data_IF_480265242875
#
_entry.id   IF_480265242875
#
_cell.length_a   1.000
_cell.length_b   1.000
_cell.length_c   1.000
_cell.angle_alpha   90.00
_cell.angle_beta   90.00
_cell.angle_gamma   90.00
#
_symmetry.space_group_name_H-M   'P 1'
#
loop_
_entity.id
_entity.type
_entity.pdbx_description
1 polymer ?
#
# COMPACT_ATOMS: atom_id res chain seq x y z
N UNK A 1 -26.77 56.55 -13.62
CA UNK A 1 -25.08 56.39 -13.27
C UNK A 1 -25.60 55.96 -12.19
N UNK A 2 -26.08 54.53 -11.70
CA UNK A 2 -26.01 54.29 -10.81
C UNK A 2 -25.71 52.63 -11.37
N UNK A 3 -26.01 52.42 -12.26
CA UNK A 3 -25.97 50.51 -12.87
C UNK A 3 -24.29 50.37 -13.15
N UNK A 4 -23.50 51.61 -13.55
CA UNK A 4 -22.28 51.60 -14.02
C UNK A 4 -21.29 51.24 -12.41
N UNK A 5 -21.85 51.96 -11.49
CA UNK A 5 -21.33 51.68 -10.22
C UNK A 5 -21.52 50.09 -9.45
N UNK A 6 -22.70 49.77 -9.52
CA UNK A 6 -23.06 48.28 -9.45
C UNK A 6 -22.28 47.14 -9.80
N UNK A 7 -22.01 47.42 -11.50
CA UNK A 7 -20.92 46.74 -11.61
C UNK A 7 -19.42 46.75 -11.56
N UNK A 8 -18.92 48.09 -11.35
CA UNK A 8 -17.73 48.04 -10.90
C UNK A 8 -17.59 47.18 -9.41
N UNK A 9 -18.48 47.19 -8.55
CA UNK A 9 -18.60 46.77 -6.98
C UNK A 9 -19.11 45.63 -7.29
N UNK A 10 -19.38 44.54 -8.34
CA UNK A 10 -19.38 43.17 -8.43
C UNK A 10 -18.17 42.76 -9.01
N UNK A 11 -17.80 43.47 -10.03
CA UNK A 11 -16.56 42.83 -10.95
C UNK A 11 -15.26 42.78 -9.23
N UNK A 12 -15.18 43.72 -8.65
CA UNK A 12 -14.29 43.58 -7.57
C UNK A 12 -14.63 43.13 -6.47
N UNK A 13 -15.71 42.65 -6.20
CA UNK A 13 -16.07 41.25 -4.93
C UNK A 13 -15.45 40.14 -6.03
N UNK A 14 -15.78 40.03 -7.25
CA UNK A 14 -15.57 38.48 -7.90
C UNK A 14 -13.82 38.71 -7.82
N UNK A 15 -13.27 39.60 -8.49
CA UNK A 15 -11.65 39.84 -8.58
C UNK A 15 -10.99 39.28 -7.04
N UNK A 16 -11.56 39.52 -5.74
CA UNK A 16 -11.14 39.60 -4.44
C UNK A 16 -11.86 38.24 -4.37
N UNK A 17 -12.66 37.37 -4.37
CA UNK A 17 -13.31 36.02 -4.01
C UNK A 17 -12.71 34.83 -4.56
N UNK A 18 -12.75 35.09 -6.22
CA UNK A 18 -11.94 34.05 -6.52
C UNK A 18 -10.45 33.27 -6.18
N UNK A 19 -9.76 34.72 -6.27
CA UNK A 19 -8.30 34.01 -5.38
C UNK A 19 -8.30 33.62 -4.35
N UNK A 20 -9.46 34.19 -3.36
CA UNK A 20 -9.29 33.46 -1.64
C UNK A 20 -10.21 32.27 -1.80
N UNK A 21 -11.23 31.78 -2.29
CA UNK A 21 -11.67 30.67 -2.94
C UNK A 21 -10.46 29.52 -2.53
N UNK A 22 -9.58 29.91 -4.24
CA UNK A 22 -9.04 29.59 -4.92
C UNK A 22 -7.65 29.00 -3.77
N UNK A 23 -7.34 29.58 -2.70
CA UNK A 23 -6.46 29.69 -1.73
C UNK A 23 -6.66 28.70 -0.95
N UNK A 24 -8.07 29.18 -0.05
CA UNK A 24 -8.75 28.53 0.78
C UNK A 24 -8.57 26.62 0.63
N UNK A 25 -9.07 26.27 -0.46
CA UNK A 25 -9.55 24.99 -1.25
C UNK A 25 -7.95 24.92 -1.20
N UNK A 26 -7.18 25.03 -1.90
CA UNK A 26 -5.54 25.15 -1.74
C UNK A 26 -5.20 24.71 -0.06
N UNK A 27 -5.06 25.58 0.62
CA UNK A 27 -4.92 25.16 1.72
C UNK A 27 -5.32 23.91 2.84
N UNK A 28 -6.54 23.75 2.16
CA UNK A 28 -7.68 22.36 2.61
C UNK A 28 -6.77 21.07 1.85
N UNK A 29 -6.17 21.20 0.92
CA UNK A 29 -6.11 20.37 -0.02
C UNK A 29 -4.38 19.97 0.25
N UNK A 30 -3.52 20.86 1.00
CA UNK A 30 -2.57 20.74 1.58
C UNK A 30 -2.19 20.07 2.87
N UNK A 31 -3.50 20.37 3.89
CA UNK A 31 -3.44 19.88 4.76
C UNK A 31 -4.26 18.40 5.15
N UNK A 32 -4.84 18.62 3.95
CA UNK A 32 -4.89 16.62 3.57
C UNK A 32 -3.67 16.27 3.62
N UNK A 33 -2.94 15.99 2.64
CA UNK A 33 -1.98 16.09 2.33
C UNK A 33 -0.57 15.88 3.27
N UNK A 34 -0.82 16.45 4.07
CA UNK A 34 0.50 16.38 5.63
C UNK A 34 -0.47 15.41 6.43
N UNK A 35 -1.60 15.12 6.56
CA UNK A 35 -1.99 14.30 7.47
C UNK A 35 -1.50 12.70 6.97
N UNK A 36 -0.97 12.47 6.13
CA UNK A 36 -0.06 11.43 5.95
C UNK A 36 1.01 11.68 6.13
N UNK A 37 1.38 11.76 7.32
CA UNK A 37 2.52 11.30 8.32
C UNK A 37 2.61 10.10 8.11
N UNK A 38 3.37 9.36 7.48
CA UNK A 38 4.07 8.72 6.52
C UNK A 38 5.77 8.71 7.18
N UNK A 39 5.38 7.66 8.41
CA UNK A 39 6.90 7.72 9.31
C UNK A 39 7.76 6.69 7.81
N UNK A 40 8.10 7.57 6.98
CA UNK A 40 9.15 6.86 6.27
C UNK A 40 10.27 6.07 7.25
N UNK A 41 10.44 4.95 7.08
CA UNK A 41 11.76 4.17 7.73
C UNK A 41 12.74 4.53 7.33
N UNK A 42 13.78 5.35 7.99
CA UNK A 42 15.11 6.26 7.99
C UNK A 42 16.29 5.47 6.93
N UNK A 43 15.71 3.46 6.85
CA UNK A 43 16.19 3.05 5.49
C UNK A 43 15.89 3.18 4.77
N UNK A 44 14.84 3.27 4.37
CA UNK A 44 13.68 4.10 2.70
C UNK A 44 13.96 4.97 2.36
N UNK A 45 14.44 5.89 3.59
CA UNK A 45 15.06 7.28 2.90
C UNK A 45 16.29 7.43 2.18
N UNK A 46 17.04 6.44 3.23
CA UNK A 46 18.47 6.23 2.88
C UNK A 46 18.84 5.64 1.63
N UNK A 47 17.84 4.62 0.99
CA UNK A 47 17.80 4.29 -0.17
C UNK A 47 17.44 4.39 -1.47
N UNK A 48 16.30 5.63 -1.12
CA UNK A 48 15.92 6.68 -1.91
C UNK A 48 17.26 7.67 -2.37
N UNK A 49 17.78 7.69 -1.06
CA UNK A 49 18.53 8.76 -1.98
C UNK A 49 20.06 8.38 -1.88
N UNK A 50 20.52 6.89 -1.74
CA UNK A 50 21.67 6.62 -2.24
C UNK A 50 20.92 5.65 -4.31
N UNK A 51 19.75 5.75 -4.01
CA UNK A 51 19.10 5.84 -6.01
C UNK A 51 19.31 7.06 -6.49
N UNK A 52 19.39 8.30 -5.72
CA UNK A 52 19.56 9.46 -6.19
C UNK A 52 20.88 10.10 -6.51
N UNK A 53 21.76 9.52 -5.94
CA UNK A 53 23.27 9.79 -5.72
C UNK A 53 23.78 8.89 -6.90
N UNK A 54 23.24 7.46 -7.59
CA UNK A 54 23.52 6.36 -8.20
C UNK A 54 24.72 5.53 -7.61
N UNK A 55 24.20 5.52 -6.50
CA UNK A 55 24.94 4.51 -5.27
C UNK A 55 24.40 2.85 -5.24
N UNK A 56 25.01 2.19 -6.42
CA UNK A 56 24.25 0.30 -6.29
C UNK A 56 24.93 -0.19 -5.05
N UNK A 57 26.48 0.44 -4.59
CA UNK A 57 26.73 -0.75 -3.60
C UNK A 57 25.76 -1.03 -2.43
N UNK A 58 25.45 0.46 -2.30
CA UNK A 58 24.71 0.48 -1.05
C UNK A 58 23.05 -0.22 -1.05
N UNK A 59 22.67 -0.50 -2.22
CA UNK A 59 21.33 -1.39 -2.31
C UNK A 59 21.68 -2.55 -2.02
N UNK A 60 23.16 -3.50 -3.10
CA UNK A 60 23.15 -4.30 -2.53
C UNK A 60 23.53 -4.89 -1.10
N UNK A 61 24.32 -3.87 0.21
CA UNK A 61 24.87 -4.25 1.14
C UNK A 61 23.16 -4.67 1.54
N UNK A 62 22.28 -3.73 1.60
CA UNK A 62 20.56 -3.55 2.33
C UNK A 62 19.66 -4.61 1.93
N UNK A 63 20.24 -5.90 2.13
CA UNK A 63 19.38 -7.05 2.21
C UNK A 63 18.29 -6.16 3.62
N UNK A 64 16.98 -5.81 3.41
CA UNK A 64 16.19 -6.22 3.94
C UNK A 64 15.94 -7.40 4.84
N UNK A 65 15.91 -7.90 5.97
CA UNK A 65 16.26 -8.99 6.57
C UNK A 65 14.84 -8.56 6.89
N UNK A 66 13.65 -8.83 6.18
CA UNK A 66 12.00 -9.27 6.89
C UNK A 66 12.22 -10.46 7.17
N UNK A 67 12.61 -10.81 8.62
CA UNK A 67 12.53 -12.06 8.92
C UNK A 67 10.95 -11.84 9.74
N UNK A 68 10.02 -12.65 9.16
CA UNK A 68 8.89 -13.24 9.91
C UNK A 68 9.39 -14.26 11.28
N UNK A 69 9.93 -13.28 12.03
CA UNK A 69 9.79 -14.21 13.37
C UNK A 69 8.68 -14.30 14.02
N UNK A 70 8.70 -15.13 15.19
CA UNK A 70 7.45 -15.91 15.25
C UNK A 70 7.58 -14.93 16.72
N UNK A 71 6.40 -13.49 16.46
CA UNK A 71 6.49 -12.82 16.93
C UNK A 71 4.57 -13.38 17.01
N UNK A 72 3.51 -12.94 17.90
CA UNK A 72 2.24 -13.02 17.26
C UNK A 72 1.29 -12.28 16.64
N UNK A 73 0.66 -12.81 16.09
CA UNK A 73 -0.12 -12.09 14.62
C UNK A 73 -0.15 -10.58 15.34
N UNK A 74 -0.70 -10.43 16.27
CA UNK A 74 -1.22 -8.89 16.23
C UNK A 74 0.17 -8.07 16.22
N UNK A 75 1.13 -8.35 17.11
CA UNK A 75 2.82 -7.97 17.19
C UNK A 75 3.06 -7.66 16.07
N UNK A 76 3.12 -8.59 14.73
CA UNK A 76 3.61 -8.36 13.28
C UNK A 76 2.72 -7.39 12.69
N UNK A 77 1.12 -7.29 12.57
CA UNK A 77 0.67 -6.83 12.02
C UNK A 77 1.16 -5.08 12.75
N UNK A 78 1.06 -4.45 13.43
CA UNK A 78 1.49 -3.44 14.18
C UNK A 78 2.79 -2.82 13.67
N UNK A 79 3.77 -3.75 14.32
CA UNK A 79 5.23 -3.20 13.92
C UNK A 79 5.19 -3.49 12.60
N UNK A 80 4.68 -3.99 11.51
CA UNK A 80 4.87 -3.65 10.08
C UNK A 80 3.81 -2.75 9.65
N UNK A 81 3.14 -1.84 10.44
CA UNK A 81 2.02 -1.48 9.73
C UNK A 81 0.91 -1.61 9.15
N UNK A 82 0.53 -2.67 8.99
CA UNK A 82 -0.42 -2.90 8.46
C UNK A 82 -1.49 -2.13 8.71
N UNK A 83 -2.83 -1.42 7.58
CA UNK A 83 -3.96 -1.32 7.78
C UNK A 83 -4.62 -1.83 8.07
N UNK A 84 -5.30 -1.95 9.32
CA UNK A 84 -6.33 -2.53 10.08
C UNK A 84 -7.75 -1.91 9.77
N UNK A 85 -8.22 -0.79 8.80
CA UNK A 85 -9.55 -0.02 8.82
C UNK A 85 -9.29 0.24 7.27
N UNK A 86 -10.61 0.34 6.32
CA UNK A 86 -10.40 0.95 5.72
C UNK A 86 -10.61 2.46 5.26
N UNK A 87 -9.90 3.03 4.39
CA UNK A 87 -9.47 4.79 4.46
C UNK A 87 -10.51 5.32 4.27
N UNK A 88 -11.78 4.70 3.47
CA UNK A 88 -12.72 5.20 3.37
C UNK A 88 -14.32 4.59 3.61
N UNK A 89 -15.18 5.21 3.23
CA UNK A 89 -16.96 4.61 3.17
C UNK A 89 -16.62 3.97 1.66
N UNK A 90 -15.93 4.53 0.78
CA UNK A 90 -16.64 4.21 -0.63
C UNK A 90 -15.23 2.90 -0.83
N UNK A 91 -13.92 3.37 -0.58
CA UNK A 91 -13.16 1.79 -0.40
C UNK A 91 -13.66 0.69 0.18
N UNK A 92 -14.48 0.53 1.54
CA UNK A 92 -15.17 -0.35 2.25
C UNK A 92 -15.91 -0.75 1.74
N UNK A 93 -16.84 -0.36 0.51
CA UNK A 93 -17.87 -0.50 -0.02
C UNK A 93 -17.46 -1.24 -1.47
N UNK A 94 -16.60 -1.34 -1.55
CA UNK A 94 -16.20 -1.83 -3.26
C UNK A 94 -14.67 -2.90 -2.48
N UNK A 95 -14.78 -4.14 -2.41
CA UNK A 95 -13.63 -4.86 -1.57
C UNK A 95 -13.22 -5.80 -3.45
N UNK A 96 -12.01 -5.69 -3.43
CA UNK A 96 -11.25 -6.21 -4.59
C UNK A 96 -10.59 -8.02 -3.85
N UNK A 97 -11.16 -8.63 -4.73
CA UNK A 97 -10.76 -10.17 -4.54
C UNK A 97 -9.28 -9.98 -5.25
N UNK A 98 -8.33 -10.95 -4.53
CA UNK A 98 -6.74 -10.87 -4.66
C UNK A 98 -6.59 -12.01 -5.24
N UNK A 99 -6.22 -12.71 -6.27
CA UNK A 99 -5.77 -14.42 -6.60
C UNK A 99 -4.05 -14.02 -6.43
N UNK A 100 -3.06 -14.95 -5.72
CA UNK A 100 -1.64 -14.07 -5.62
C UNK A 100 -1.12 -15.97 -5.74
N UNK A 101 -0.48 -15.78 -6.63
CA UNK A 101 0.28 -17.31 -7.57
C UNK A 101 1.28 -17.17 -6.99
N UNK A 102 2.51 -18.13 -5.83
CA UNK A 102 3.94 -17.86 -5.43
C UNK A 102 4.39 -19.22 -5.52
N UNK A 103 5.63 -18.78 -5.67
CA UNK A 103 7.05 -20.03 -6.02
C UNK A 103 8.00 -20.23 -5.58
N UNK A 104 8.30 -19.00 -5.12
CA UNK A 104 9.44 -18.62 -4.06
C UNK A 104 9.87 -17.40 -3.99
N UNK A 105 11.08 -17.10 -2.97
CA UNK A 105 11.16 -15.27 -2.41
C UNK A 105 10.15 -15.29 -1.54
N UNK A 106 9.82 -15.49 -0.39
CA UNK A 106 8.89 -15.52 0.70
C UNK A 106 8.97 -14.04 0.98
N UNK A 107 10.38 -13.13 1.24
CA UNK A 107 10.14 -11.52 1.30
C UNK A 107 9.89 -10.34 0.38
N UNK A 108 10.07 -11.21 -0.69
CA UNK A 108 8.73 -10.60 -2.34
C UNK A 108 7.52 -10.33 -1.86
N UNK A 109 7.42 -11.49 -1.84
CA UNK A 109 5.74 -12.33 -1.51
C UNK A 109 4.89 -11.11 -0.27
N UNK A 110 5.94 -11.17 0.93
CA UNK A 110 5.56 -10.56 2.72
C UNK A 110 5.32 -8.73 1.95
N UNK A 111 6.74 -8.33 1.13
CA UNK A 111 6.30 -7.02 0.83
C UNK A 111 5.42 -6.76 -0.30
N UNK A 112 5.18 -7.40 -0.96
CA UNK A 112 3.58 -7.01 -2.06
C UNK A 112 2.68 -7.48 -1.07
N UNK A 113 2.59 -8.16 -0.37
CA UNK A 113 1.27 -8.48 0.83
C UNK A 113 0.69 -7.38 1.68
N UNK A 114 2.13 -6.82 2.23
CA UNK A 114 1.98 -5.36 2.97
C UNK A 114 1.72 -4.33 2.05
N UNK A 115 1.93 -4.15 0.80
CA UNK A 115 1.52 -3.05 0.51
C UNK A 115 0.39 -2.98 -0.72
N UNK A 116 -0.39 -4.03 -0.41
CA UNK A 116 -1.77 -4.54 -0.88
C UNK A 116 -2.66 -4.66 -0.32
N UNK A 117 -2.30 -5.14 1.37
CA UNK A 117 -2.73 -5.38 2.40
C UNK A 117 -4.39 -4.36 2.73
N UNK A 118 -5.46 -4.65 2.18
CA UNK A 118 -6.61 -3.89 3.39
C UNK A 118 -7.95 -4.88 3.83
N UNK A 119 -8.02 -4.38 5.22
CA UNK A 119 -8.88 -5.10 5.81
C UNK A 119 -10.44 -5.66 4.69
N UNK A 120 -10.40 -4.52 4.01
CA UNK A 120 -12.33 -4.99 3.16
C UNK A 120 -12.08 -5.73 2.21
N UNK A 121 -10.95 -6.21 1.69
CA UNK A 121 -10.52 -7.16 0.67
C UNK A 121 -10.00 -8.54 0.80
N UNK A 122 -10.32 -9.17 -0.13
CA UNK A 122 -10.11 -10.86 0.10
C UNK A 122 -9.00 -11.26 -0.83
N UNK A 123 -7.78 -12.16 0.00
CA UNK A 123 -7.01 -12.41 -0.42
C UNK A 123 -6.48 -13.90 -0.64
N UNK A 124 -6.75 -15.10 -2.03
CA UNK A 124 -6.64 -16.33 -2.24
C UNK A 124 -5.32 -16.40 -2.18
N UNK A 125 -4.30 -17.20 -1.39
CA UNK A 125 -3.17 -17.20 -2.03
C UNK A 125 -3.02 -18.68 -2.35
N UNK A 126 -2.22 -19.07 -3.29
CA UNK A 126 -1.99 -20.43 -4.03
C UNK A 126 -0.52 -20.06 -4.33
N UNK A 127 0.29 -21.63 -3.11
CA UNK A 127 1.67 -21.48 -3.36
C UNK A 127 1.46 -22.63 -4.44
N UNK A 128 2.80 -22.83 -5.17
CA UNK A 128 3.52 -24.14 -6.42
C UNK A 128 4.11 -25.13 -5.68
N UNK A 129 2.88 -26.48 -6.12
CA UNK A 129 3.58 -27.77 -5.48
C UNK A 129 4.95 -28.32 -5.39
N UNK A 130 5.45 -27.41 -6.52
CA UNK A 130 6.83 -27.60 -6.68
C UNK A 130 8.24 -26.34 -5.69
N UNK A 131 7.12 -25.95 -4.73
CA UNK A 131 7.86 -24.66 -3.82
C UNK A 131 8.32 -25.70 -2.51
N UNK A 132 9.66 -25.26 -1.80
CA UNK A 132 10.53 -25.85 -0.93
C UNK A 132 9.09 -25.69 0.43
N UNK A 133 8.81 -26.69 1.34
CA UNK A 133 8.12 -26.87 2.50
C UNK A 133 8.08 -25.91 3.30
N UNK A 134 9.70 -25.35 3.92
CA UNK A 134 9.88 -24.17 4.84
C UNK A 134 8.91 -23.06 4.24
N UNK A 135 8.96 -22.61 2.58
CA UNK A 135 8.18 -21.58 1.90
C UNK A 135 7.10 -21.80 1.68
N UNK A 136 6.28 -23.13 1.93
CA UNK A 136 5.29 -23.11 2.31
C UNK A 136 4.17 -22.75 3.41
N UNK A 137 5.54 -22.92 4.45
CA UNK A 137 5.38 -22.67 6.11
C UNK A 137 4.99 -21.35 6.69
N UNK A 138 6.17 -20.85 5.92
CA UNK A 138 5.99 -19.18 5.74
C UNK A 138 4.95 -18.26 5.36
N UNK A 139 4.43 -18.68 4.05
CA UNK A 139 3.48 -18.21 3.51
C UNK A 139 2.18 -19.06 4.61
N UNK A 140 2.15 -19.61 4.98
CA UNK A 140 0.50 -20.26 6.04
C UNK A 140 0.62 -19.50 7.23
N UNK A 141 2.09 -19.52 7.79
CA UNK A 141 2.13 -18.68 8.80
C UNK A 141 1.69 -17.00 9.07
N UNK A 142 1.80 -16.83 7.39
CA UNK A 142 1.75 -15.18 7.42
C UNK A 142 0.54 -15.43 6.79
N UNK A 143 -0.14 -15.75 6.16
CA UNK A 143 -1.47 -15.59 5.74
C UNK A 143 -2.64 -16.26 7.09
N UNK A 144 -2.22 -17.17 7.83
CA UNK A 144 -2.70 -17.02 8.86
C UNK A 144 -3.30 -16.33 9.94
N UNK A 145 -2.38 -15.05 9.82
CA UNK A 145 -3.07 -14.16 10.80
C UNK A 145 -3.60 -12.79 10.47
N UNK A 146 -4.16 -13.24 8.86
CA UNK A 146 -5.43 -12.36 8.10
C UNK A 146 -6.44 -12.99 8.52
N UNK A 147 -7.63 -12.38 8.55
CA UNK A 147 -8.80 -13.46 8.52
C UNK A 147 -9.50 -13.04 6.97
N UNK A 148 -9.21 -12.18 6.81
CA UNK A 148 -9.79 -12.15 4.99
C UNK A 148 -8.51 -12.33 3.97
N UNK A 149 -7.43 -13.44 5.08
CA UNK A 149 -6.85 -14.13 3.50
C UNK A 149 -6.71 -15.43 3.66
N UNK A 150 -6.43 -16.21 3.05
CA UNK A 150 -6.51 -17.82 2.54
C UNK A 150 -5.74 -18.26 1.75
N UNK A 151 -5.02 -19.74 2.06
CA UNK A 151 -4.29 -20.38 1.05
C UNK A 151 -5.70 -20.98 0.27
N UNK A 152 -5.14 -21.05 -0.94
CA UNK A 152 -5.78 -22.66 -2.01
C UNK A 152 -5.91 -23.52 -1.87
N UNK A 153 -7.33 -24.46 -1.74
CA UNK A 153 -7.68 -25.48 -1.01
C UNK A 153 -6.55 -26.82 -1.90
N UNK A 154 -6.39 -26.49 -3.11
CA UNK A 154 -5.43 -27.29 -4.08
C UNK A 154 -3.87 -26.63 -4.12
N UNK A 155 -2.70 -27.22 -4.34
CA UNK A 155 -1.49 -26.55 -4.66
C UNK A 155 -1.58 -27.68 -5.75
N UNK A 156 -1.05 -27.15 -7.01
CA UNK A 156 -1.37 -27.62 -8.05
C UNK A 156 0.30 -27.33 -8.57
N UNK A 157 1.21 -28.19 -9.57
CA UNK A 157 2.48 -27.47 -10.41
C UNK A 157 1.78 -26.63 -11.56
N UNK A 158 2.57 -25.55 -11.15
CA UNK A 158 2.09 -24.32 -12.33
C UNK A 158 3.29 -24.49 -13.31
N UNK A 159 2.88 -23.98 -14.29
CA UNK A 159 3.53 -24.05 -15.81
C UNK A 159 3.42 -23.01 -16.26
N UNK A 160 4.79 -21.76 -15.98
CA UNK A 160 4.39 -19.86 -16.39
C UNK A 160 4.78 -20.58 -17.88
N UNK A 161 3.80 -19.44 -18.36
CA UNK A 161 3.83 -19.34 -20.05
C UNK A 161 3.09 -20.60 -20.52
N UNK A 162 2.18 -21.14 -19.98
CA UNK A 162 1.63 -22.13 -20.23
C UNK A 162 0.18 -22.27 -19.74
N UNK A 163 -1.22 -23.02 -20.43
CA UNK A 163 -2.12 -23.05 -20.05
C UNK A 163 -2.12 -24.54 -19.22
N UNK A 164 -2.16 -24.62 -18.25
CA UNK A 164 -2.19 -25.65 -17.13
C UNK A 164 -3.40 -25.67 -17.44
N UNK A 165 -4.28 -27.15 -18.02
CA UNK A 165 -5.31 -27.94 -18.00
C UNK A 165 -5.74 -29.06 -16.59
#
# INVERSE_FOLDING_TARGET
MNMLRYCFFAVLILSVSIPFVFYAVNLHAQKSLRRLNFSVSSTLAEACEALIEDNVSFLKETTLKTSFRESSCTEYITQNHYITRALSAEEAAFPIAYVMTLHKEFETFERLFRAVYMPQNVYCVHVDAKAPVPFHQAVRRLVGCFPNAFLASRAERVVYGGISR
#
